data_IF_362949353634
#
_entry.id   IF_362949353634
#
_cell.length_a   1.000
_cell.length_b   1.000
_cell.length_c   1.000
_cell.angle_alpha   90.00
_cell.angle_beta   90.00
_cell.angle_gamma   90.00
#
_symmetry.space_group_name_H-M   'P 1'
#
loop_
_entity.id
_entity.type
_entity.pdbx_description
1 polymer ?
#
# COMPACT_ATOMS: atom_id res chain seq x y z
N UNK A 1 -31.19 -8.92 -15.10
CA UNK A 1 -30.00 -8.20 -15.16
C UNK A 1 -30.19 -6.85 -16.13
N UNK A 2 -30.59 -5.86 -15.45
CA UNK A 2 -31.04 -4.55 -16.55
C UNK A 2 -30.24 -4.21 -17.46
N UNK A 3 -30.07 -4.37 -18.70
CA UNK A 3 -29.04 -3.62 -19.56
C UNK A 3 -29.14 -1.70 -19.42
N UNK A 4 -28.14 -1.33 -19.07
CA UNK A 4 -27.95 -0.02 -18.12
C UNK A 4 -28.01 0.76 -19.48
N UNK A 5 -28.90 1.87 -19.37
CA UNK A 5 -28.93 2.81 -20.85
C UNK A 5 -27.51 3.51 -20.81
N UNK A 6 -26.96 4.25 -22.29
CA UNK A 6 -25.67 4.55 -22.65
C UNK A 6 -25.72 5.78 -21.69
N UNK A 7 -27.36 6.45 -21.73
CA UNK A 7 -27.62 7.90 -20.68
C UNK A 7 -26.88 7.56 -19.08
N UNK A 8 -27.21 6.21 -18.68
CA UNK A 8 -27.25 6.03 -17.07
C UNK A 8 -25.36 5.47 -17.10
N UNK A 9 -25.02 4.73 -17.96
CA UNK A 9 -23.55 4.68 -18.37
C UNK A 9 -22.61 5.90 -18.19
N UNK A 10 -23.11 7.49 -19.09
CA UNK A 10 -22.83 8.79 -19.05
C UNK A 10 -22.96 9.41 -17.36
N UNK A 11 -23.78 9.07 -17.23
CA UNK A 11 -24.23 9.61 -15.92
C UNK A 11 -23.33 9.12 -14.88
N UNK A 12 -23.37 8.05 -14.82
CA UNK A 12 -22.32 7.18 -13.60
C UNK A 12 -20.89 7.52 -14.12
N UNK A 13 -20.15 7.70 -15.34
CA UNK A 13 -19.10 8.27 -15.36
C UNK A 13 -18.42 9.75 -15.00
N UNK A 14 -19.82 10.64 -14.90
CA UNK A 14 -19.70 11.94 -14.66
C UNK A 14 -19.92 12.18 -13.10
N UNK A 15 -20.64 11.64 -12.67
CA UNK A 15 -20.90 11.05 -11.29
C UNK A 15 -18.98 10.79 -10.30
N UNK A 16 -18.46 9.59 -10.81
CA UNK A 16 -17.77 9.11 -10.66
C UNK A 16 -16.42 10.42 -11.15
N UNK A 17 -16.25 11.43 -12.07
CA UNK A 17 -15.61 12.36 -12.23
C UNK A 17 -15.85 13.60 -11.30
N UNK A 18 -17.05 13.85 -11.22
CA UNK A 18 -17.08 15.01 -10.26
C UNK A 18 -16.48 14.57 -8.91
N UNK A 19 -16.68 13.50 -8.43
CA UNK A 19 -16.39 12.63 -6.88
C UNK A 19 -14.77 12.69 -6.97
N UNK A 20 -14.19 11.90 -7.81
CA UNK A 20 -12.43 12.45 -8.02
C UNK A 20 -12.24 13.81 -7.85
N UNK A 21 -12.72 14.49 -8.90
CA UNK A 21 -12.48 15.85 -8.42
C UNK A 21 -12.55 16.64 -6.96
N UNK A 22 -13.51 16.27 -6.23
CA UNK A 22 -13.70 16.90 -4.83
C UNK A 22 -13.04 15.80 -4.36
N UNK A 23 -12.62 14.79 -4.57
CA UNK A 23 -11.78 14.27 -3.28
C UNK A 23 -10.25 14.49 -3.71
N UNK A 24 -9.66 14.97 -4.76
CA UNK A 24 -8.66 15.66 -4.90
C UNK A 24 -8.10 17.10 -4.60
N UNK A 25 -9.00 17.34 -3.96
CA UNK A 25 -9.14 18.82 -3.91
C UNK A 25 -9.64 19.61 -2.67
N UNK A 26 -8.73 20.21 -1.78
CA UNK A 26 -8.93 20.55 -0.24
C UNK A 26 -10.42 21.41 -0.43
N UNK A 27 -10.99 22.31 -1.16
CA UNK A 27 -12.06 22.80 -1.46
C UNK A 27 -12.54 23.31 -2.95
N UNK A 28 -13.97 23.33 -3.33
CA UNK A 28 -14.29 23.69 -4.54
C UNK A 28 -15.22 24.05 -4.89
N UNK A 29 -16.07 24.47 -5.37
CA UNK A 29 -17.63 25.19 -6.21
C UNK A 29 -18.21 24.51 -7.27
N UNK A 30 -19.69 24.32 -7.42
CA UNK A 30 -19.63 23.35 -8.30
C UNK A 30 -19.57 24.25 -9.81
N UNK A 31 -19.61 25.78 -9.58
CA UNK A 31 -18.71 26.10 -11.10
C UNK A 31 -17.46 25.63 -11.54
N UNK A 32 -16.49 25.97 -10.31
CA UNK A 32 -15.27 25.55 -10.73
C UNK A 32 -14.91 23.92 -10.98
N UNK A 33 -16.11 23.22 -10.58
CA UNK A 33 -15.85 21.49 -10.97
C UNK A 33 -16.14 21.67 -12.56
N UNK A 34 -17.46 21.79 -12.64
CA UNK A 34 -18.11 22.30 -13.85
C UNK A 34 -16.89 22.40 -15.04
N UNK A 35 -16.28 23.44 -14.97
CA UNK A 35 -15.17 23.98 -15.95
C UNK A 35 -14.38 23.55 -16.13
N UNK A 36 -13.85 22.74 -14.74
CA UNK A 36 -12.02 21.78 -14.81
C UNK A 36 -12.33 20.62 -15.74
N UNK A 37 -13.94 19.81 -15.41
CA UNK A 37 -13.95 18.79 -16.20
C UNK A 37 -15.05 18.97 -17.31
N UNK A 38 -15.10 20.06 -17.72
CA UNK A 38 -16.00 20.22 -19.02
C UNK A 38 -17.56 19.87 -19.32
N UNK A 39 -17.87 19.98 -17.85
CA UNK A 39 -19.79 19.67 -18.08
C UNK A 39 -20.53 21.22 -17.61
N UNK A 40 -21.78 20.41 -18.15
CA UNK A 40 -22.70 21.23 -17.62
C UNK A 40 -23.00 21.79 -16.41
N UNK A 41 -23.03 23.36 -16.07
CA UNK A 41 -23.07 23.53 -14.32
C UNK A 41 -24.69 22.36 -14.05
N UNK A 42 -25.68 22.65 -15.08
CA UNK A 42 -27.00 21.96 -14.30
C UNK A 42 -26.46 20.28 -14.48
N UNK A 43 -26.07 19.46 -15.04
CA UNK A 43 -24.95 18.58 -14.75
C UNK A 43 -24.80 18.39 -13.75
N UNK A 44 -23.39 18.90 -13.36
CA UNK A 44 -22.62 19.30 -12.09
C UNK A 44 -23.58 19.15 -10.62
N UNK A 45 -24.47 20.68 -10.74
CA UNK A 45 -24.96 20.65 -9.68
C UNK A 45 -26.63 19.82 -9.45
N UNK A 46 -26.79 18.96 -10.24
CA UNK A 46 -27.58 17.56 -9.74
C UNK A 46 -26.71 16.45 -9.39
N UNK A 47 -25.84 16.39 -9.59
CA UNK A 47 -24.73 15.09 -9.22
C UNK A 47 -23.85 15.08 -7.60
N UNK A 48 -23.49 16.80 -7.38
CA UNK A 48 -23.13 17.06 -5.74
C UNK A 48 -24.09 17.22 -4.99
N UNK A 49 -25.72 17.45 -5.21
CA UNK A 49 -26.92 17.04 -4.96
C UNK A 49 -26.87 15.90 -4.73
N UNK A 50 -27.11 15.13 -5.32
CA UNK A 50 -27.21 13.51 -5.44
C UNK A 50 -26.03 12.88 -4.07
N UNK A 51 -24.58 13.54 -4.82
CA UNK A 51 -24.04 13.31 -3.67
C UNK A 51 -23.61 13.73 -1.68
N UNK A 52 -24.00 14.90 -1.74
CA UNK A 52 -24.72 15.60 -0.48
C UNK A 52 -25.60 14.33 0.03
N UNK A 53 -26.72 14.42 -0.58
CA UNK A 53 -27.84 13.09 -0.12
C UNK A 53 -26.89 12.25 0.63
N UNK A 54 -26.24 11.75 -0.23
CA UNK A 54 -25.29 10.23 0.50
C UNK A 54 -24.21 10.70 1.88
N UNK A 55 -24.24 12.05 2.14
CA UNK A 55 -23.10 12.42 2.98
C UNK A 55 -21.09 12.73 2.21
N UNK A 56 -21.49 12.50 0.88
CA UNK A 56 -20.00 12.25 0.86
C UNK A 56 -19.58 13.70 0.64
N UNK A 57 -20.22 15.05 0.55
CA UNK A 57 -19.63 16.30 0.42
C UNK A 57 -20.36 16.98 1.59
N UNK A 58 -19.41 17.96 1.99
CA UNK A 58 -19.29 19.25 3.30
C UNK A 58 -19.50 20.03 2.45
N UNK A 59 -20.65 21.04 2.91
CA UNK A 59 -20.80 22.89 2.64
C UNK A 59 -19.58 23.02 3.83
N UNK A 60 -19.01 24.42 2.93
CA UNK A 60 -18.11 25.11 3.64
C UNK A 60 -18.51 26.80 4.27
N UNK A 61 -19.92 27.10 3.00
CA UNK A 61 -20.44 28.26 3.23
C UNK A 61 -20.24 29.15 1.75
N UNK A 62 -20.19 30.36 2.28
CA UNK A 62 -19.79 31.27 1.57
C UNK A 62 -18.65 31.74 0.67
N UNK A 63 -17.98 31.33 -0.66
CA UNK A 63 -16.63 31.97 -0.23
C UNK A 63 -16.30 33.16 -0.69
N UNK A 64 -15.13 33.48 -1.35
CA UNK A 64 -14.90 35.07 -1.35
C UNK A 64 -15.54 35.28 -3.07
N UNK A 65 -15.49 36.49 -3.23
CA UNK A 65 -16.23 37.01 -4.23
C UNK A 65 -15.06 37.08 -5.85
N UNK A 66 -15.34 36.70 -6.82
CA UNK A 66 -14.32 36.96 -7.97
C UNK A 66 -13.50 38.21 -8.05
N UNK A 67 -13.53 38.42 -8.36
CA UNK A 67 -12.20 39.71 -8.72
C UNK A 67 -13.26 40.37 -10.04
N UNK A 68 -13.95 39.74 -11.04
CA UNK A 68 -14.77 39.97 -12.00
C UNK A 68 -15.99 40.28 -12.01
N UNK A 69 -16.17 39.80 -10.62
CA UNK A 69 -17.81 40.45 -9.95
C UNK A 69 -18.56 39.53 -10.20
N UNK A 70 -19.71 39.00 -9.34
CA UNK A 70 -20.82 38.01 -9.59
C UNK A 70 -21.19 37.76 -8.34
N UNK A 71 -22.05 36.53 -8.42
CA UNK A 71 -22.73 35.96 -7.22
C UNK A 71 -21.46 34.77 -6.45
N UNK A 72 -21.18 35.11 -5.01
CA UNK A 72 -20.14 34.42 -3.98
C UNK A 72 -20.54 32.66 -4.50
N UNK A 73 -19.47 32.21 -4.71
CA UNK A 73 -19.68 30.86 -4.83
C UNK A 73 -19.83 30.37 -3.53
N UNK A 74 -20.31 29.08 -3.73
CA UNK A 74 -20.59 28.01 -2.14
C UNK A 74 -19.23 26.88 -2.34
N UNK A 75 -19.19 27.31 -0.95
CA UNK A 75 -17.71 26.22 -1.35
C UNK A 75 -18.07 24.82 -0.78
N UNK A 76 -17.70 23.87 -1.17
CA UNK A 76 -18.00 22.52 -0.77
C UNK A 76 -16.55 21.60 -0.57
N UNK A 77 -16.99 20.49 -0.13
CA UNK A 77 -15.31 20.00 0.01
C UNK A 77 -15.96 18.13 0.32
N UNK A 78 -14.75 17.42 -0.57
CA UNK A 78 -14.58 15.73 0.14
C UNK A 78 -15.32 15.71 1.71
N UNK A 79 -16.54 14.43 2.34
CA UNK A 79 -16.75 15.09 3.89
C UNK A 79 -15.69 13.57 4.08
N UNK A 80 -14.76 13.59 4.71
CA UNK A 80 -13.58 12.51 5.16
C UNK A 80 -13.83 11.95 5.93
N UNK A 81 -15.22 12.64 6.82
CA UNK A 81 -16.23 12.27 7.93
C UNK A 81 -17.16 11.42 8.00
N UNK A 82 -17.26 10.99 5.75
CA UNK A 82 -18.00 9.78 5.69
C UNK A 82 -18.05 8.47 6.33
N UNK A 83 -16.95 8.04 6.82
CA UNK A 83 -16.70 6.96 7.43
C UNK A 83 -15.21 6.22 8.00
N UNK A 84 -14.98 5.40 8.28
CA UNK A 84 -13.98 4.99 9.02
C UNK A 84 -13.65 3.60 8.05
N UNK A 85 -12.45 3.40 7.78
CA UNK A 85 -11.74 2.36 7.44
C UNK A 85 -10.71 1.41 8.42
N UNK A 86 -10.92 0.35 8.77
CA UNK A 86 -9.73 -0.62 9.12
C UNK A 86 -9.10 -1.39 8.50
N UNK A 87 -7.56 -1.21 8.62
CA UNK A 87 -6.91 -1.60 8.15
C UNK A 87 -6.03 -2.61 8.94
N UNK A 88 -5.99 -3.95 9.01
CA UNK A 88 -4.75 -4.73 9.22
C UNK A 88 -3.78 -5.25 8.44
N UNK A 89 -2.35 -5.49 9.35
CA UNK A 89 -1.33 -5.89 8.61
C UNK A 89 -0.98 -7.49 9.80
N UNK A 90 -1.15 -8.38 9.12
CA UNK A 90 -0.94 -9.87 9.91
C UNK A 90 0.31 -10.65 9.24
N UNK A 91 1.61 -10.08 10.03
CA UNK A 91 2.99 -10.19 9.84
C UNK A 91 2.94 -11.34 11.16
N UNK A 92 4.21 -11.93 10.98
CA UNK A 92 4.47 -13.10 11.71
C UNK A 92 4.76 -12.89 13.02
N UNK A 93 5.36 -12.03 13.68
CA UNK A 93 5.21 -11.79 15.10
C UNK A 93 4.30 -10.59 15.93
N UNK A 94 3.98 -9.81 14.61
CA UNK A 94 2.33 -8.47 14.96
C UNK A 94 1.75 -8.66 13.98
N UNK A 95 0.78 -8.10 14.85
CA UNK A 95 -0.98 -7.79 14.03
C UNK A 95 -0.75 -6.24 14.33
N UNK A 96 -0.60 -5.22 13.18
CA UNK A 96 -1.11 -4.32 13.33
C UNK A 96 -2.20 -4.00 12.51
N UNK A 97 -3.18 -2.47 13.06
CA UNK A 97 -3.90 -2.49 12.89
C UNK A 97 -3.52 -0.85 12.71
N UNK A 98 -4.77 0.06 11.81
CA UNK A 98 -4.96 1.58 11.66
C UNK A 98 -6.64 1.62 11.76
N UNK A 99 -6.72 2.74 12.38
CA UNK A 99 -7.97 3.36 12.09
C UNK A 99 -8.19 4.71 11.13
N UNK A 100 -8.57 4.77 9.81
CA UNK A 100 -8.27 5.84 8.63
C UNK A 100 -9.54 6.79 8.49
N UNK A 101 -9.43 7.49 8.87
CA UNK A 101 -10.82 8.30 7.68
C UNK A 101 -10.87 7.72 6.29
N UNK A 102 -11.65 8.10 5.68
CA UNK A 102 -11.96 7.30 4.04
C UNK A 102 -11.06 7.70 3.46
N UNK A 103 -11.00 9.24 3.47
CA UNK A 103 -9.51 10.01 2.82
C UNK A 103 -8.09 9.50 3.25
N UNK A 104 -7.60 8.59 3.80
CA UNK A 104 -6.98 7.95 4.15
C UNK A 104 -5.86 8.66 5.75
N UNK A 105 -6.36 9.82 6.10
CA UNK A 105 -6.15 10.69 7.63
C UNK A 105 -5.96 9.47 8.03
N UNK A 106 -5.03 9.65 8.96
CA UNK A 106 -5.15 8.65 10.19
C UNK A 106 -5.83 9.17 11.60
N UNK A 107 -6.23 8.45 12.60
CA UNK A 107 -6.93 8.14 13.47
C UNK A 107 -5.74 7.74 14.34
N UNK A 108 -5.59 6.55 14.45
CA UNK A 108 -4.50 5.80 14.99
C UNK A 108 -4.32 4.30 14.88
N UNK A 109 -3.13 4.48 15.08
CA UNK A 109 -2.30 2.92 14.81
C UNK A 109 -2.29 2.09 15.97
N UNK A 110 -1.68 0.64 15.82
CA UNK A 110 -1.69 -0.01 17.06
C UNK A 110 -1.00 -1.00 16.75
N UNK A 111 0.60 -2.03 17.78
CA UNK A 111 0.81 -2.73 16.96
C UNK A 111 0.54 -3.79 18.41
N UNK A 112 0.42 -5.26 17.87
CA UNK A 112 0.32 -6.19 19.22
C UNK A 112 1.12 -7.30 18.70
N UNK A 113 2.16 -7.91 19.89
CA UNK A 113 2.83 -8.96 19.17
C UNK A 113 1.90 -9.90 19.46
N UNK A 114 2.54 -11.30 18.54
CA UNK A 114 1.70 -12.31 18.25
C UNK A 114 2.71 -13.40 18.68
N UNK A 115 2.40 -14.24 19.28
CA UNK A 115 2.76 -15.12 20.04
C UNK A 115 2.43 -16.73 19.38
N UNK A 116 1.93 -16.50 18.30
CA UNK A 116 1.00 -17.54 17.89
C UNK A 116 1.07 -17.32 15.93
N UNK A 117 1.22 -18.73 14.83
CA UNK A 117 1.10 -18.29 13.57
C UNK A 117 -0.17 -18.90 13.36
N UNK A 118 -1.44 -19.13 14.18
CA UNK A 118 -2.61 -19.78 13.76
C UNK A 118 -3.11 -18.56 13.59
N UNK A 119 -3.88 -18.51 12.15
CA UNK A 119 -4.75 -17.15 11.86
C UNK A 119 -6.32 -17.52 12.54
N UNK A 120 -6.65 -18.80 13.32
CA UNK A 120 -7.72 -18.57 14.46
C UNK A 120 -7.04 -17.50 15.50
N UNK A 121 -6.14 -17.63 16.07
CA UNK A 121 -5.90 -17.10 17.24
C UNK A 121 -6.00 -15.31 17.15
N UNK A 122 -5.35 -15.69 15.83
CA UNK A 122 -4.77 -14.05 15.28
C UNK A 122 -6.37 -13.48 14.80
N UNK A 123 -7.27 -14.25 14.65
CA UNK A 123 -8.81 -13.84 14.50
C UNK A 123 -9.97 -13.50 15.49
N UNK A 124 -9.09 -14.20 16.74
CA UNK A 124 -9.72 -13.77 17.53
C UNK A 124 -9.45 -12.17 18.82
N UNK A 125 -7.92 -12.14 18.14
CA UNK A 125 -7.78 -10.57 18.33
C UNK A 125 -8.56 -9.78 17.25
N UNK A 126 -8.29 -9.86 16.13
CA UNK A 126 -8.98 -8.71 15.15
C UNK A 126 -10.60 -9.10 15.70
N UNK A 127 -10.94 -9.92 15.78
CA UNK A 127 -12.92 -9.78 16.24
C UNK A 127 -12.48 -9.11 17.57
N UNK A 128 -11.78 -8.87 18.68
CA UNK A 128 -11.84 -8.13 19.99
C UNK A 128 -11.75 -6.94 19.82
N UNK A 129 -10.52 -6.20 18.63
CA UNK A 129 -10.68 -4.90 17.70
C UNK A 129 -11.63 -4.61 17.66
N UNK A 130 -12.70 -5.32 16.54
CA UNK A 130 -13.52 -4.72 16.02
C UNK A 130 -14.67 -4.85 16.16
N UNK A 131 -15.01 -5.51 17.56
CA UNK A 131 -16.06 -5.54 18.40
C UNK A 131 -16.03 -4.27 19.44
N UNK A 132 -14.91 -4.33 19.97
CA UNK A 132 -14.25 -2.58 21.07
C UNK A 132 -14.14 -1.86 20.40
N UNK A 133 -14.28 -1.30 19.20
CA UNK A 133 -14.05 0.10 18.02
C UNK A 133 -14.61 0.92 19.06
N UNK A 134 -13.47 2.10 19.08
CA UNK A 134 -14.59 3.49 19.72
C UNK A 134 -15.61 3.87 18.40
N UNK A 135 -16.47 4.74 18.88
CA UNK A 135 -17.24 5.23 18.48
C UNK A 135 -16.66 6.93 18.19
N UNK A 136 -16.31 7.17 16.40
CA UNK A 136 -15.50 8.02 16.01
C UNK A 136 -16.21 9.21 15.33
N UNK A 137 -16.50 10.55 15.54
CA UNK A 137 -17.16 11.03 14.80
C UNK A 137 -17.48 11.30 13.10
N UNK A 138 -18.04 10.22 12.60
CA UNK A 138 -18.62 9.49 11.14
C UNK A 138 -20.19 9.32 10.99
N UNK A 139 -20.34 9.61 9.65
CA UNK A 139 -21.93 9.63 9.47
C UNK A 139 -21.94 7.75 9.92
N UNK A 140 -21.18 6.84 8.63
CA UNK A 140 -21.53 5.90 8.43
C UNK A 140 -20.88 4.46 9.35
N UNK A 141 -19.92 5.34 10.12
CA UNK A 141 -18.24 4.39 10.93
C UNK A 141 -18.24 4.06 10.37
N UNK A 142 -18.03 2.15 10.83
CA UNK A 142 -17.03 1.35 10.02
C UNK A 142 -17.64 1.38 8.55
N UNK A 143 -16.45 1.48 6.93
CA UNK A 143 -17.22 1.44 6.06
C UNK A 143 -16.62 0.16 4.84
N UNK A 144 -15.57 -0.61 5.94
CA UNK A 144 -14.47 -1.48 4.71
C UNK A 144 -13.52 -2.03 5.86
N UNK A 145 -12.89 -3.11 5.50
CA UNK A 145 -11.99 -3.44 6.39
C UNK A 145 -10.70 -4.24 5.22
N UNK A 146 -9.37 -4.19 4.91
CA UNK A 146 -8.53 -4.16 4.29
C UNK A 146 -7.34 -5.27 4.93
N UNK A 147 -7.17 -6.35 4.86
CA UNK A 147 -6.45 -7.27 5.86
C UNK A 147 -5.29 -7.50 4.81
N UNK A 148 -3.61 -7.06 5.05
CA UNK A 148 -2.46 -7.04 4.44
C UNK A 148 -1.78 -8.84 5.04
N UNK A 149 -1.69 -9.64 3.77
CA UNK A 149 -0.72 -10.54 4.26
C UNK A 149 0.16 -11.05 3.40
N UNK A 150 1.36 -11.82 3.98
CA UNK A 150 2.80 -12.19 3.46
C UNK A 150 2.49 -12.91 2.10
N UNK A 151 1.42 -13.33 1.52
CA UNK A 151 1.13 -14.62 0.87
C UNK A 151 0.32 -13.89 -0.18
N UNK A 152 0.53 -14.88 -1.59
CA UNK A 152 -0.69 -14.31 -2.55
C UNK A 152 -2.00 -14.55 -2.92
N UNK A 153 -2.58 -13.60 -3.08
CA UNK A 153 -3.72 -13.15 -2.91
C UNK A 153 -4.45 -12.90 -4.40
N UNK A 154 -5.36 -13.89 -4.70
CA UNK A 154 -6.23 -13.32 -5.93
C UNK A 154 -7.95 -13.26 -5.39
N UNK A 155 -8.39 -12.17 -5.46
CA UNK A 155 -9.92 -12.02 -5.15
C UNK A 155 -10.40 -12.40 -3.73
N UNK A 156 -9.93 -11.95 -3.03
CA UNK A 156 -9.98 -12.55 -1.60
C UNK A 156 -9.60 -13.85 -1.28
N UNK A 157 -9.14 -14.40 -2.27
CA UNK A 157 -8.46 -15.99 -1.88
C UNK A 157 -6.93 -16.10 -1.83
N UNK A 158 -6.37 -16.76 -0.64
CA UNK A 158 -5.13 -16.84 -0.24
C UNK A 158 -4.82 -18.28 -1.00
N UNK A 159 -4.08 -18.23 -1.90
CA UNK A 159 -3.70 -19.65 -2.53
C UNK A 159 -2.45 -20.86 -1.79
N UNK A 160 -2.14 -19.90 -0.94
CA UNK A 160 -0.88 -20.22 0.35
C UNK A 160 -0.01 -19.46 0.97
N UNK A 161 -0.03 -19.79 2.04
CA UNK A 161 0.75 -19.16 3.55
C UNK A 161 1.32 -19.76 3.43
N UNK A 162 2.60 -19.29 3.66
CA UNK A 162 4.31 -19.69 3.69
C UNK A 162 4.35 -19.47 5.75
N UNK A 163 3.98 -18.31 6.04
CA UNK A 163 3.97 -17.69 7.15
C UNK A 163 3.05 -18.15 8.65
N UNK A 164 2.07 -18.46 7.78
CA UNK A 164 0.34 -18.32 8.93
C UNK A 164 0.21 -19.74 8.69
N UNK A 165 -0.77 -20.37 9.54
CA UNK A 165 -1.41 -21.44 9.37
C UNK A 165 -2.71 -21.32 9.53
N UNK A 166 -3.58 -21.63 8.86
CA UNK A 166 -4.60 -21.26 8.28
C UNK A 166 -5.64 -22.89 8.69
N UNK A 167 -5.19 -24.12 8.69
CA UNK A 167 -5.76 -25.08 9.31
C UNK A 167 -7.29 -25.15 8.34
N UNK A 168 -7.61 -25.06 7.67
CA UNK A 168 -8.45 -24.96 7.21
C UNK A 168 -9.68 -23.71 7.68
N UNK A 169 -9.24 -22.99 8.28
CA UNK A 169 -10.05 -21.50 8.73
C UNK A 169 -10.04 -20.23 7.60
N UNK A 170 -11.70 -20.37 7.06
CA UNK A 170 -11.75 -19.16 5.98
C UNK A 170 -11.94 -18.17 6.97
N UNK A 171 -10.70 -17.14 6.46
CA UNK A 171 -11.01 -15.61 7.74
C UNK A 171 -11.32 -14.66 6.66
N UNK A 172 -12.36 -15.05 5.56
CA UNK A 172 -13.54 -14.29 4.54
C UNK A 172 -14.53 -14.55 5.44
N UNK A 173 -15.13 -15.76 5.25
CA UNK A 173 -16.17 -15.80 6.03
C UNK A 173 -16.37 -16.01 7.14
N UNK A 174 -15.55 -16.07 8.25
CA UNK A 174 -15.56 -15.45 9.43
C UNK A 174 -16.29 -13.92 10.03
N UNK A 175 -15.03 -13.58 8.91
CA UNK A 175 -15.36 -11.68 8.87
C UNK A 175 -17.04 -11.37 8.62
N UNK A 176 -17.37 -11.99 7.52
CA UNK A 176 -18.68 -12.15 6.77
C UNK A 176 -19.56 -11.88 8.06
N UNK A 177 -19.64 -13.01 8.67
CA UNK A 177 -20.36 -13.40 9.65
C UNK A 177 -19.96 -12.24 10.81
N UNK A 178 -19.12 -11.17 11.55
CA UNK A 178 -18.91 -10.80 12.43
C UNK A 178 -19.34 -9.22 11.83
N UNK A 179 -19.61 -8.81 10.49
CA UNK A 179 -19.76 -7.80 10.25
C UNK A 179 -20.09 -7.78 8.69
N UNK A 180 -20.64 -6.08 7.85
CA UNK A 180 -21.40 -6.08 7.15
C UNK A 180 -21.21 -4.80 5.96
N UNK A 181 -20.01 -5.19 5.90
CA UNK A 181 -19.03 -4.17 5.45
C UNK A 181 -18.10 -4.89 4.25
N UNK A 182 -17.58 -4.11 2.96
CA UNK A 182 -16.36 -4.45 2.06
C UNK A 182 -15.03 -5.30 3.29
N UNK A 183 -14.76 -6.57 2.98
CA UNK A 183 -13.43 -6.65 3.34
C UNK A 183 -12.63 -7.33 2.16
N UNK A 184 -11.54 -6.53 2.12
CA UNK A 184 -10.24 -6.83 1.06
C UNK A 184 -9.71 -7.44 1.88
N UNK A 185 -8.49 -8.98 1.15
CA UNK A 185 -7.39 -9.14 1.51
C UNK A 185 -6.51 -8.85 0.58
N UNK A 186 -4.98 -8.24 0.67
CA UNK A 186 -4.60 -8.10 -0.22
C UNK A 186 -3.03 -8.86 -0.20
N UNK A 187 -2.13 -8.85 -0.80
CA UNK A 187 -0.72 -9.13 -0.72
C UNK A 187 0.22 -8.11 0.02
N UNK A 188 1.21 -8.08 0.96
CA UNK A 188 1.96 -7.38 1.30
C UNK A 188 2.85 -5.93 0.53
N UNK A 189 3.14 -6.88 -0.80
CA UNK A 189 4.28 -5.95 -1.72
C UNK A 189 3.65 -5.18 -2.70
N UNK A 190 1.98 -5.35 -2.90
CA UNK A 190 0.69 -5.26 -3.56
C UNK A 190 0.33 -4.07 -3.08
N UNK A 191 0.36 -3.91 -1.61
CA UNK A 191 -0.21 -2.90 -0.53
C UNK A 191 0.91 -2.14 -0.95
N UNK A 192 2.02 -1.99 -0.72
CA UNK A 192 3.06 -1.13 -0.43
C UNK A 192 3.19 -0.42 -2.15
N UNK A 193 3.22 -0.93 -3.15
CA UNK A 193 2.93 -0.19 -4.49
C UNK A 193 1.41 0.91 -4.02
N UNK A 194 0.38 0.32 -3.92
CA UNK A 194 -0.59 1.07 -3.64
C UNK A 194 -0.31 2.64 -2.86
N UNK A 195 0.57 2.61 -1.73
CA UNK A 195 1.09 3.31 -0.94
C UNK A 195 1.84 4.50 -1.42
N UNK A 196 2.86 3.48 -2.68
CA UNK A 196 3.73 4.65 -3.51
C UNK A 196 2.67 5.34 -4.13
N UNK A 197 1.75 4.70 -5.10
CA UNK A 197 0.80 4.99 -6.25
C UNK A 197 0.25 6.60 -5.43
N UNK A 198 -0.70 6.23 -4.37
CA UNK A 198 -2.02 6.77 -3.72
C UNK A 198 -1.08 8.29 -2.48
N UNK A 199 0.12 7.55 -1.63
CA UNK A 199 0.25 8.32 -0.59
C UNK A 199 1.64 9.92 -0.71
N UNK A 200 2.71 8.55 -1.82
CA UNK A 200 3.99 9.16 -1.98
C UNK A 200 3.81 10.30 -2.94
N UNK A 201 4.65 11.68 -2.39
CA UNK A 201 4.69 12.78 -3.44
C UNK A 201 6.22 12.90 -3.18
N UNK A 202 6.94 12.69 -4.38
CA UNK A 202 8.65 13.19 -4.13
C UNK A 202 8.68 14.92 -4.54
N UNK A 203 7.99 15.09 -5.45
CA UNK A 203 7.89 16.37 -5.30
C UNK A 203 6.20 17.19 -5.88
N UNK A 204 5.66 18.53 -5.80
CA UNK A 204 4.31 18.72 -6.38
C UNK A 204 4.21 18.15 -7.68
N UNK A 205 5.43 17.98 -8.51
CA UNK A 205 5.11 18.07 -9.96
C UNK A 205 5.26 16.38 -10.55
N UNK A 206 6.00 15.46 -9.72
CA UNK A 206 6.29 14.41 -10.50
C UNK A 206 5.45 13.11 -9.70
N UNK A 207 4.41 12.33 -10.67
CA UNK A 207 3.99 11.45 -10.60
C UNK A 207 4.70 10.51 -11.30
N UNK A 208 4.74 9.03 -10.35
CA UNK A 208 5.57 7.99 -11.21
C UNK A 208 4.27 7.06 -11.59
N UNK A 209 3.91 6.73 -12.94
CA UNK A 209 2.90 6.23 -13.84
C UNK A 209 3.22 4.27 -13.50
N UNK A 210 4.05 3.98 -13.75
CA UNK A 210 5.20 2.73 -13.48
C UNK A 210 6.15 2.63 -12.25
N UNK A 211 5.35 1.67 -11.61
CA UNK A 211 6.55 1.43 -10.13
C UNK A 211 6.92 -0.08 -9.91
N UNK A 212 7.86 -0.13 -9.39
CA UNK A 212 8.27 -1.20 -8.86
C UNK A 212 8.19 -1.33 -6.96
N UNK A 213 7.20 -1.23 -6.24
CA UNK A 213 7.81 -1.84 -4.99
C UNK A 213 8.38 -3.22 -4.54
N UNK A 214 9.69 -2.65 -4.24
CA UNK A 214 10.80 -4.49 -4.25
C UNK A 214 10.54 -4.27 -1.99
N UNK A 215 9.76 -5.30 -1.53
CA UNK A 215 10.36 -5.51 -0.13
C UNK A 215 11.04 -6.67 0.13
N UNK A 216 12.17 -6.18 1.08
CA UNK A 216 12.90 -7.35 1.46
C UNK A 216 12.73 -7.34 2.69
N UNK A 217 11.69 -8.50 3.08
CA UNK A 217 11.80 -8.66 4.69
C UNK A 217 12.34 -10.07 4.99
N UNK A 218 11.12 -10.82 5.54
CA UNK A 218 11.38 -12.71 5.54
C UNK A 218 10.96 -12.91 4.68
N UNK A 219 10.70 -12.53 2.97
CA UNK A 219 10.72 -12.88 2.09
C UNK A 219 11.13 -11.75 1.10
N UNK A 220 11.40 -12.40 -0.04
CA UNK A 220 11.55 -10.65 -1.15
C UNK A 220 10.20 -10.82 -2.03
N UNK A 221 9.45 -10.04 -2.58
CA UNK A 221 7.88 -9.46 -3.13
C UNK A 221 8.10 -8.43 -3.54
N UNK A 222 8.04 -8.26 -4.73
CA UNK A 222 7.61 -6.98 -5.79
C UNK A 222 5.79 -6.80 -6.07
N UNK A 223 5.63 -5.71 -5.63
CA UNK A 223 4.36 -5.00 -5.89
C UNK A 223 4.48 -4.11 -7.59
N UNK A 224 3.49 -4.57 -8.04
CA UNK A 224 3.94 -3.94 -9.46
C UNK A 224 2.66 -2.40 -9.86
N UNK A 225 2.88 -1.13 -10.05
CA UNK A 225 2.00 -0.44 -10.62
C UNK A 225 2.42 -0.17 -12.44
N UNK A 226 1.44 -0.29 -12.98
CA UNK A 226 1.29 0.24 -14.61
C UNK A 226 0.48 0.99 -15.12
N UNK A 227 0.93 1.84 -15.70
CA UNK A 227 0.10 2.82 -15.83
C UNK A 227 -0.87 3.06 -14.79
N UNK A 228 -0.51 3.45 -13.75
CA UNK A 228 -0.87 3.26 -12.32
C UNK A 228 -2.00 2.47 -11.86
N UNK A 229 -1.77 1.59 -12.32
CA UNK A 229 -3.09 0.21 -12.26
C UNK A 229 -1.86 -0.99 -11.52
N UNK A 230 -2.50 -1.67 -10.30
CA UNK A 230 -2.00 -2.68 -9.88
C UNK A 230 -2.10 -3.64 -10.56
N UNK A 231 -0.60 -4.42 -10.88
CA UNK A 231 -0.60 -5.65 -11.99
C UNK A 231 -0.86 -6.74 -11.36
N UNK A 232 -1.63 -7.98 -11.24
CA UNK A 232 -1.54 -8.86 -10.14
C UNK A 232 -1.02 -10.09 -10.94
N UNK A 233 -0.87 -10.02 -12.90
CA UNK A 233 -0.48 -11.38 -13.57
C UNK A 233 -1.93 -12.18 -13.56
N UNK A 234 -1.46 -13.72 -13.41
CA UNK A 234 -1.82 -14.53 -13.48
C UNK A 234 -2.33 -15.15 -12.22
N UNK A 235 -3.21 -15.24 -11.63
CA UNK A 235 -3.68 -15.70 -10.27
C UNK A 235 -3.55 -14.72 -9.25
N UNK A 236 -3.13 -14.10 -9.36
CA UNK A 236 -2.61 -12.96 -8.62
C UNK A 236 -0.52 -13.37 -8.05
N UNK A 237 0.12 -13.65 -9.01
CA UNK A 237 1.07 -14.63 -9.08
C UNK A 237 2.69 -13.89 -9.11
N UNK A 238 2.11 -12.61 -10.16
CA UNK A 238 2.85 -11.33 -10.29
C UNK A 238 3.43 -11.12 -9.49
N UNK A 239 5.24 -10.88 -9.14
CA UNK A 239 6.09 -10.04 -8.50
C UNK A 239 6.93 -11.38 -7.37
N UNK A 240 6.28 -12.25 -7.51
CA UNK A 240 6.71 -13.17 -6.57
C UNK A 240 8.41 -13.62 -6.89
N UNK A 241 9.31 -12.97 -7.18
CA UNK A 241 10.72 -12.67 -7.42
C UNK A 241 11.76 -13.50 -6.28
N UNK A 242 11.16 -13.19 -4.99
CA UNK A 242 11.81 -13.98 -4.42
C UNK A 242 11.67 -15.71 -4.78
N UNK A 243 10.86 -16.35 -5.45
CA UNK A 243 11.12 -17.45 -5.80
C UNK A 243 11.85 -17.63 -6.52
N UNK A 244 12.60 -16.94 -7.41
CA UNK A 244 13.23 -17.13 -8.69
C UNK A 244 14.45 -17.89 -8.54
N UNK A 245 15.03 -19.08 -8.98
CA UNK A 245 16.25 -19.60 -8.79
C UNK A 245 17.78 -19.26 -9.17
N UNK A 246 18.25 -19.35 -8.38
CA UNK A 246 19.86 -18.61 -8.48
C UNK A 246 20.83 -20.21 -7.93
N UNK A 247 21.64 -20.27 -8.79
CA UNK A 247 22.91 -21.34 -9.00
C UNK A 247 23.69 -20.86 -7.66
N UNK A 248 23.84 -21.49 -6.78
CA UNK A 248 24.85 -21.32 -5.79
C UNK A 248 26.10 -21.93 -6.00
N UNK A 249 27.24 -22.02 -5.63
CA UNK A 249 28.13 -21.75 -5.42
C UNK A 249 28.38 -23.20 -5.84
N UNK A 250 27.85 -24.28 -4.86
CA UNK A 250 27.83 -25.39 -4.49
C UNK A 250 26.66 -26.15 -5.70
N UNK A 251 26.59 -25.19 -6.83
CA UNK A 251 25.30 -25.81 -7.79
C UNK A 251 24.15 -26.39 -7.38
N UNK A 252 23.88 -26.19 -6.32
CA UNK A 252 22.60 -26.43 -5.78
C UNK A 252 21.64 -25.16 -6.18
N UNK A 253 20.35 -25.84 -6.63
CA UNK A 253 19.50 -24.43 -6.74
C UNK A 253 18.92 -23.74 -5.59
N UNK A 254 18.56 -22.77 -5.53
CA UNK A 254 18.21 -22.12 -4.07
C UNK A 254 17.28 -20.83 -4.77
N UNK A 255 16.51 -20.91 -4.06
CA UNK A 255 15.33 -19.25 -3.91
C UNK A 255 16.21 -18.24 -3.93
N UNK A 256 15.65 -17.06 -4.69
CA UNK A 256 16.40 -15.81 -3.99
C UNK A 256 16.65 -15.10 -2.84
N UNK A 257 15.34 -15.87 -1.63
CA UNK A 257 14.93 -15.13 -0.50
C UNK A 257 15.26 -15.85 0.37
N UNK A 258 15.38 -16.97 0.16
CA UNK A 258 16.24 -18.22 1.17
C UNK A 258 18.08 -17.63 1.10
N UNK A 259 18.15 -16.35 0.40
CA UNK A 259 19.86 -15.93 0.37
C UNK A 259 19.83 -14.08 0.90
N UNK A 260 18.89 -13.62 0.20
CA UNK A 260 19.08 -12.39 0.10
C UNK A 260 17.71 -11.79 1.22
N UNK A 261 16.49 -12.52 1.85
CA UNK A 261 15.61 -11.91 2.12
C UNK A 261 16.78 -11.41 3.49
N UNK A 262 15.79 -10.29 4.27
CA UNK A 262 16.66 -10.05 5.39
C UNK A 262 16.31 -11.04 7.02
N UNK A 263 15.50 -12.06 6.93
CA UNK A 263 15.62 -13.10 7.70
C UNK A 263 17.06 -13.76 7.14
N UNK A 264 16.67 -14.23 5.72
CA UNK A 264 18.25 -15.35 5.32
C UNK A 264 19.62 -14.44 6.13
N UNK A 265 19.42 -13.54 5.93
CA UNK A 265 20.88 -12.84 5.88
C UNK A 265 20.98 -12.85 7.84
N UNK A 266 20.02 -12.61 8.77
CA UNK A 266 19.94 -12.28 10.30
C UNK A 266 19.87 -14.12 10.50
N UNK A 267 19.44 -15.33 9.79
CA UNK A 267 19.76 -16.53 10.20
C UNK A 267 21.33 -16.98 9.65
N UNK A 268 21.97 -16.43 8.57
CA UNK A 268 23.01 -16.42 8.48
C UNK A 268 24.06 -15.78 9.60
N UNK A 269 23.99 -14.94 9.62
CA UNK A 269 25.03 -13.90 10.93
C UNK A 269 24.41 -14.93 11.91
N UNK A 270 23.25 -15.08 12.37
CA UNK A 270 23.40 -16.09 13.66
C UNK A 270 23.58 -17.11 13.76
N UNK A 271 24.24 -17.82 13.02
CA UNK A 271 24.78 -18.89 12.66
C UNK A 271 26.26 -18.82 12.77
N UNK A 272 26.60 -18.00 12.48
CA UNK A 272 28.23 -17.46 12.14
C UNK A 272 28.80 -16.64 12.96
N UNK A 273 27.59 -16.28 14.14
CA UNK A 273 28.03 -15.68 15.56
C UNK A 273 27.72 -16.71 16.96
N UNK A 274 27.05 -17.94 16.25
CA UNK A 274 27.29 -19.12 17.21
C UNK A 274 26.11 -18.35 18.14
N UNK A 275 24.72 -17.52 17.62
CA UNK A 275 23.87 -17.11 18.35
C UNK A 275 22.20 -17.43 17.77
N UNK A 276 21.55 -18.45 18.24
CA UNK A 276 20.26 -19.12 18.01
C UNK A 276 19.26 -17.96 18.47
N UNK A 277 18.51 -17.66 17.44
CA UNK A 277 17.52 -16.35 17.49
C UNK A 277 18.17 -15.23 17.58
N UNK A 278 19.09 -14.79 16.47
CA UNK A 278 19.64 -13.62 16.61
C UNK A 278 18.60 -12.59 15.93
N UNK A 279 18.44 -11.66 16.38
CA UNK A 279 17.47 -10.44 15.85
C UNK A 279 17.96 -9.67 15.45
N UNK A 280 17.26 -8.45 14.99
CA UNK A 280 17.35 -7.40 14.07
C UNK A 280 18.43 -6.26 15.10
N UNK A 281 17.76 -6.84 16.50
CA UNK A 281 18.54 -5.52 17.47
C UNK A 281 19.95 -5.77 17.54
N UNK A 282 20.40 -7.76 17.52
CA UNK A 282 21.64 -7.65 17.02
C UNK A 282 22.28 -7.40 16.14
N UNK A 283 21.94 -7.41 15.07
CA UNK A 283 22.17 -6.94 13.72
C UNK A 283 22.35 -5.65 13.83
N UNK A 284 21.42 -4.65 14.66
CA UNK A 284 22.29 -3.03 14.51
C UNK A 284 23.50 -2.95 15.23
N UNK A 285 22.96 -3.75 16.27
CA UNK A 285 24.68 -3.55 17.45
C UNK A 285 25.74 -3.80 16.77
N UNK A 286 26.34 -4.92 15.74
CA UNK A 286 26.97 -5.50 15.17
C UNK A 286 27.70 -4.56 14.27
N UNK A 287 26.79 -4.17 13.46
CA UNK A 287 26.76 -2.88 12.40
C UNK A 287 27.76 -1.46 13.12
N UNK A 288 26.79 -1.16 14.48
CA UNK A 288 27.36 0.32 15.04
C UNK A 288 28.74 -0.34 15.25
N UNK A 289 28.83 -1.16 15.92
CA UNK A 289 30.42 -1.51 15.98
C UNK A 289 31.30 -1.97 15.18
N UNK A 290 30.77 -1.72 13.82
CA UNK A 290 32.18 -2.49 12.48
C UNK A 290 32.25 -3.66 11.76
N UNK A 291 31.53 -4.87 12.64
CA UNK A 291 31.91 -6.15 12.78
C UNK A 291 32.42 -6.17 11.39
N UNK A 292 33.36 -6.82 11.10
CA UNK A 292 33.65 -7.02 9.70
C UNK A 292 33.59 -7.62 8.78
N UNK A 293 32.91 -9.61 9.58
CA UNK A 293 32.47 -10.07 9.14
C UNK A 293 31.04 -9.71 8.48
N UNK A 294 30.51 -8.85 9.35
CA UNK A 294 28.66 -8.78 8.96
C UNK A 294 28.87 -7.50 7.67
N UNK A 295 30.28 -6.84 7.73
CA UNK A 295 30.41 -5.89 6.86
C UNK A 295 30.43 -6.60 5.61
N UNK A 296 31.12 -7.59 5.22
CA UNK A 296 31.45 -8.71 3.99
C UNK A 296 29.96 -8.87 3.69
N UNK A 297 29.13 -9.54 4.47
CA UNK A 297 27.86 -9.82 4.69
C UNK A 297 27.13 -9.22 4.00
N UNK A 298 27.06 -7.68 4.68
CA UNK A 298 26.39 -6.59 3.89
C UNK A 298 26.87 -6.04 2.41
N UNK A 299 28.12 -6.45 2.28
CA UNK A 299 28.75 -5.71 1.03
C UNK A 299 28.22 -6.90 -0.37
N UNK A 300 28.32 -8.06 0.19
CA UNK A 300 27.40 -8.94 -0.63
C UNK A 300 25.70 -8.91 -1.34
N UNK A 301 25.25 -8.56 0.19
CA UNK A 301 23.88 -8.47 -0.30
C UNK A 301 23.46 -6.89 -1.20
N UNK A 302 24.20 -5.86 -0.51
CA UNK A 302 23.96 -4.55 -1.75
C UNK A 302 24.54 -4.92 -2.98
N UNK A 303 25.36 -6.02 -3.27
CA UNK A 303 25.28 -6.62 -4.52
C UNK A 303 23.98 -7.10 -5.06
N UNK A 304 23.77 -8.07 -4.27
CA UNK A 304 22.64 -8.75 -4.51
C UNK A 304 21.66 -7.78 -4.73
N UNK A 305 20.80 -6.99 -4.00
CA UNK A 305 20.02 -6.25 -4.47
C UNK A 305 19.63 -4.92 -5.75
N UNK A 306 21.40 -4.70 -5.81
CA UNK A 306 21.55 -3.93 -6.50
C UNK A 306 21.18 -4.44 -8.05
N UNK A 307 21.83 -5.88 -8.46
CA UNK A 307 21.39 -6.82 -9.21
C UNK A 307 20.00 -7.11 -9.74
N UNK A 308 19.53 -7.53 -8.33
CA UNK A 308 17.91 -7.90 -8.25
C UNK A 308 17.18 -6.37 -9.20
N UNK A 309 17.29 -5.37 -8.56
CA UNK A 309 16.92 -3.90 -8.91
C UNK A 309 16.91 -3.79 -10.49
N UNK A 310 18.28 -4.89 -10.78
CA UNK A 310 18.91 -4.17 -12.18
C UNK A 310 17.79 -5.00 -12.79
N UNK A 311 18.06 -6.04 -12.99
CA UNK A 311 17.23 -7.20 -13.57
C UNK A 311 15.87 -6.80 -13.74
N UNK A 312 14.75 -6.68 -12.67
CA UNK A 312 13.70 -6.14 -12.45
C UNK A 312 13.43 -5.03 -13.55
N UNK A 313 14.54 -3.88 -13.48
CA UNK A 313 14.35 -2.34 -14.31
C UNK A 313 14.52 -2.91 -15.77
N UNK A 314 15.54 -3.99 -16.12
CA UNK A 314 15.96 -4.24 -17.40
C UNK A 314 14.63 -5.39 -17.91
N UNK A 315 13.36 -5.87 -17.15
CA UNK A 315 12.40 -6.48 -17.66
C UNK A 315 11.02 -5.48 -18.07
N UNK A 316 10.81 -4.43 -17.04
CA UNK A 316 9.70 -3.79 -17.02
C UNK A 316 10.13 -2.21 -17.37
N UNK A 317 11.45 -1.99 -17.05
CA UNK A 317 11.25 -0.01 -17.40
C UNK A 317 10.16 0.12 -16.41
N UNK A 318 10.58 0.63 -15.46
CA UNK A 318 9.22 1.18 -14.41
C UNK A 318 10.71 2.89 -14.40
N UNK A 319 9.40 3.86 -13.94
CA UNK A 319 10.10 5.11 -13.73
C UNK A 319 10.66 5.08 -12.47
N UNK A 320 10.36 4.22 -11.55
CA UNK A 320 10.99 4.30 -10.38
C UNK A 320 10.94 2.84 -9.36
N UNK A 321 12.14 2.33 -8.69
CA UNK A 321 12.11 1.23 -7.71
C UNK A 321 12.35 1.76 -6.61
N UNK A 322 11.39 1.18 -5.87
CA UNK A 322 10.96 1.69 -4.58
C UNK A 322 11.44 0.44 -3.79
N UNK A 323 12.29 0.42 -2.86
CA UNK A 323 13.25 -0.28 -1.62
C UNK A 323 12.56 -0.28 -0.78
N UNK A 324 11.64 -1.54 0.22
CA UNK A 324 11.40 -1.36 1.90
C UNK A 324 12.03 -2.80 2.22
N UNK A 325 12.88 -2.07 3.13
CA UNK A 325 14.18 -2.74 3.96
C UNK A 325 14.28 -2.30 5.51
N UNK A 326 14.20 -3.14 6.30
CA UNK A 326 14.85 -2.53 7.77
C UNK A 326 16.07 -2.31 7.64
N UNK A 327 17.01 -2.88 6.99
CA UNK A 327 18.51 -2.48 6.71
C UNK A 327 18.51 -1.65 6.35
N UNK A 328 17.85 -1.07 5.48
CA UNK A 328 18.25 0.22 4.39
C UNK A 328 17.67 1.00 5.54
N UNK A 329 16.28 1.20 6.37
CA UNK A 329 15.96 2.09 7.42
C UNK A 329 16.88 2.47 8.60
N UNK A 330 17.70 1.38 9.29
CA UNK A 330 18.18 1.51 10.11
C UNK A 330 19.81 2.28 9.24
N UNK A 331 20.25 2.06 8.13
CA UNK A 331 21.29 2.14 7.87
C UNK A 331 21.73 2.67 6.23
N UNK A 332 21.20 4.12 6.23
CA UNK A 332 20.80 4.63 4.92
C UNK A 332 22.03 4.70 4.12
N UNK A 333 23.09 4.16 4.03
CA UNK A 333 24.33 4.29 3.38
C UNK A 333 23.84 3.07 2.54
N UNK A 334 23.19 1.76 3.31
CA UNK A 334 23.42 0.89 1.77
C UNK A 334 22.42 1.25 1.01
N UNK A 335 21.38 1.90 0.58
CA UNK A 335 21.15 2.43 -0.33
C UNK A 335 22.02 3.13 -1.14
N UNK A 336 22.82 4.30 -1.18
CA UNK A 336 24.12 5.08 -1.68
C UNK A 336 24.82 3.48 -2.14
N UNK A 337 25.37 2.29 -1.77
CA UNK A 337 25.89 1.37 -2.00
C UNK A 337 25.17 0.82 -3.00
N UNK A 338 23.72 0.48 -3.24
CA UNK A 338 22.84 0.16 -3.91
C UNK A 338 23.25 0.78 -4.90
N UNK A 339 22.48 2.03 -5.21
CA UNK A 339 22.68 2.62 -6.14
C UNK A 339 23.86 2.84 -7.04
N UNK A 340 24.88 2.55 -6.26
CA UNK A 340 26.69 3.13 -6.80
C UNK A 340 26.91 1.54 -7.51
N UNK A 341 26.33 0.25 -7.07
CA UNK A 341 26.40 -1.13 -8.03
C UNK A 341 25.39 -0.79 -8.98
N UNK A 342 24.13 -0.40 -8.96
CA UNK A 342 23.66 -0.19 -10.09
C UNK A 342 23.83 0.56 -11.05
N UNK A 343 24.56 1.45 -10.49
CA UNK A 343 25.26 2.76 -11.84
C UNK A 343 25.84 2.20 -12.42
N UNK A 344 27.14 1.24 -12.04
CA UNK A 344 27.90 0.60 -12.68
C UNK A 344 27.58 -0.59 -13.71
N UNK A 345 26.35 -1.04 -13.49
CA UNK A 345 25.46 -2.47 -14.03
C UNK A 345 24.68 -1.39 -15.44
N UNK A 346 24.45 -0.13 -15.06
CA UNK A 346 23.65 0.46 -16.15
C UNK A 346 24.00 2.01 -15.94
N UNK A 347 25.13 2.24 -16.68
CA UNK A 347 25.83 3.77 -16.84
C UNK A 347 24.76 4.73 -17.73
N UNK A 348 23.56 3.96 -18.29
CA UNK A 348 22.81 5.13 -19.02
C UNK A 348 21.15 5.54 -18.37
N UNK A 349 21.12 3.50 -17.23
CA UNK A 349 19.43 4.11 -16.84
C UNK A 349 19.41 5.15 -16.19
N UNK A 350 17.73 5.75 -16.34
CA UNK A 350 17.05 6.63 -15.87
C UNK A 350 15.73 5.93 -14.95
N UNK A 351 16.00 5.08 -14.73
CA UNK A 351 15.28 4.35 -13.30
C UNK A 351 15.43 5.01 -12.23
N UNK A 352 14.65 5.29 -11.33
CA UNK A 352 15.24 6.31 -9.99
C UNK A 352 15.22 4.58 -8.87
N UNK A 353 16.26 4.83 -7.81
CA UNK A 353 15.81 4.05 -6.67
C UNK A 353 16.06 4.54 -5.97
N UNK A 354 14.53 4.40 -5.03
CA UNK A 354 14.04 4.81 -3.93
C UNK A 354 13.98 4.39 -2.52
N UNK A 355 14.63 4.41 -1.82
CA UNK A 355 14.30 3.89 -0.08
C UNK A 355 12.73 4.28 0.78
N UNK A 356 12.27 3.43 0.85
CA UNK A 356 10.83 3.62 1.79
C UNK A 356 11.41 3.98 3.61
N UNK A 357 12.89 4.65 3.81
CA UNK A 357 12.84 4.17 4.89
C UNK A 357 12.13 5.25 6.18
N UNK A 358 10.85 5.78 5.85
CA UNK A 358 10.10 6.26 6.76
C UNK A 358 8.76 5.39 6.77
N UNK A 359 8.44 5.03 8.12
CA UNK A 359 7.15 4.12 8.29
C UNK A 359 6.77 3.01 7.55
N UNK A 360 8.02 2.02 7.25
CA UNK A 360 8.01 1.25 6.70
C UNK A 360 6.56 0.06 7.58
N UNK A 361 6.44 0.14 8.49
CA UNK A 361 5.51 -0.60 8.97
C UNK A 361 4.26 -0.57 8.68
N UNK A 362 3.96 0.98 8.57
CA UNK A 362 2.72 1.54 8.08
C UNK A 362 2.63 1.37 6.19
N UNK A 363 3.19 1.52 5.66
CA UNK A 363 2.81 1.06 4.18
C UNK A 363 1.85 0.28 4.04
N UNK A 364 1.75 -0.38 4.29
CA UNK A 364 0.54 -1.97 3.91
C UNK A 364 -0.66 -1.58 4.58
N UNK A 365 -0.88 -0.71 5.60
CA UNK A 365 -2.11 -0.26 6.42
C UNK A 365 -2.27 0.80 5.55
N UNK A 366 -1.75 1.62 5.07
CA UNK A 366 -2.23 3.14 3.90
C UNK A 366 -2.54 2.36 2.82
N UNK A 367 -1.82 1.72 2.32
CA UNK A 367 -2.15 0.62 1.02
C UNK A 367 -3.41 0.18 0.68
N UNK A 368 -3.26 -0.34 1.97
CA UNK A 368 -4.73 -1.55 2.64
C UNK A 368 -6.12 -0.29 2.39
N UNK A 369 -5.93 0.89 3.09
CA UNK A 369 -6.68 2.00 3.24
C UNK A 369 -7.43 2.68 2.05
N UNK A 370 -6.04 2.78 1.34
CA UNK A 370 -6.86 3.62 -0.42
C UNK A 370 -7.12 2.42 -0.96
N UNK A 371 -7.11 1.19 -0.87
CA UNK A 371 -7.54 0.17 -1.58
C UNK A 371 -8.78 0.18 -1.26
N UNK A 372 -9.66 -0.29 -0.19
CA UNK A 372 -10.54 -0.35 0.08
C UNK A 372 -11.77 0.97 0.52
N UNK A 373 -10.95 1.99 0.05
CA UNK A 373 -11.25 3.27 0.32
C UNK A 373 -12.04 3.38 -1.55
N UNK A 374 -11.04 3.20 -2.48
CA UNK A 374 -11.40 3.52 -3.61
C UNK A 374 -12.76 2.50 -4.18
N UNK A 375 -12.94 1.31 -3.70
CA UNK A 375 -13.71 0.07 -3.94
C UNK A 375 -15.08 0.76 -3.16
N UNK A 376 -15.29 1.52 -1.62
CA UNK A 376 -16.14 1.96 -1.52
C UNK A 376 -16.76 3.23 -1.94
N UNK A 377 -15.90 4.02 -2.47
CA UNK A 377 -16.51 4.95 -3.58
C UNK A 377 -16.49 4.86 -4.81
N UNK A 378 -16.59 3.77 -5.41
CA UNK A 378 -16.26 2.97 -6.51
C UNK A 378 -15.22 3.82 -7.59
N UNK A 379 -14.41 4.19 -7.02
CA UNK A 379 -13.21 5.11 -7.88
C UNK A 379 -12.15 4.12 -8.37
N UNK A 380 -11.98 2.91 -7.92
CA UNK A 380 -10.89 2.09 -7.85
C UNK A 380 -10.08 2.06 -9.61
N UNK A 381 -10.28 2.83 -10.62
CA UNK A 381 -9.52 3.32 -11.97
C UNK A 381 -9.82 4.85 -12.07
N UNK A 382 -9.42 5.11 -11.12
CA UNK A 382 -9.49 7.14 -11.17
C UNK A 382 -8.18 7.03 -10.27
N UNK A 383 -7.47 8.06 -10.66
CA UNK A 383 -5.97 8.96 -9.82
C UNK A 383 -7.07 9.59 -8.87
N UNK A 384 -6.50 9.14 -7.31
CA UNK A 384 -6.53 9.59 -6.13
C UNK A 384 -5.95 10.11 -5.22
N UNK A 385 -5.98 11.23 -4.80
CA UNK A 385 -5.00 11.90 -3.84
C UNK A 385 -5.49 11.94 -2.07
N UNK A 386 -4.58 10.64 -1.59
CA UNK A 386 -4.73 10.00 -0.32
C UNK A 386 -4.14 11.26 0.80
N UNK A 387 -4.89 11.53 1.87
CA UNK A 387 -3.89 12.49 2.92
C UNK A 387 -3.31 11.47 4.09
N UNK A 388 -2.20 11.84 4.42
CA UNK A 388 -2.01 11.00 5.58
C UNK A 388 -1.95 11.45 7.11
#
# INVERSE_FOLDING_TARGET
MIMKTDQDVMRENNKKLVLKTLFNTDQTSRSSIADQINLQKSTVSSIVRELQDQGLIEELGTGEASNIGGRRPNLIRFNRKYGFVLAFDMGIHHLRYSVNYINGELIHHVSIKLYTNKVRDIFALMKNVILNLEKYDTINGLVGISISLHAPVLDNQILYSPFLDFQSFDLIDALKELIDVPVIIENEANLTAIYIRDFYRHTEDIQFDNILALNIHNGIGVGTIIERRLYKGLNGLSGEIGRSIIMSENKKNRRLEEIYSEKAVLDRIGKLKNKPGFTLEDFILLMEIKDEQIAAIMEEWVIAIAQISYNLIQYSAPDAVFLSSRFIAFFPYLLDGIIKEYSSLDPLGSTQIISLDHHIHELTLFGGVALVSRKILGLESHDLLFTK
#
